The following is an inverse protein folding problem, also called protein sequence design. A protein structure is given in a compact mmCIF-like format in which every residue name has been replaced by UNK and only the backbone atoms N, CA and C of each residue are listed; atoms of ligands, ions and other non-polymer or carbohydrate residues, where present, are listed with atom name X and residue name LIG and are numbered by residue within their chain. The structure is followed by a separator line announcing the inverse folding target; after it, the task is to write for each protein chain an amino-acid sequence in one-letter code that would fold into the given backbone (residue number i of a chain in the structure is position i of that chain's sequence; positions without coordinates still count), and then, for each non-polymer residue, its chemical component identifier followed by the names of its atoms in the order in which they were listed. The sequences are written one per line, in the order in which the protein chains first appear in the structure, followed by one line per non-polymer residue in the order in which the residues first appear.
data_IF_712009295333
#
_entry.id   IF_712009295333
#
_cell.length_a   1.000
_cell.length_b   1.000
_cell.length_c   1.000
_cell.angle_alpha   90.00
_cell.angle_beta   90.00
_cell.angle_gamma   90.00
#
_symmetry.space_group_name_H-M   'P 1'
#
loop_
_entity.id
_entity.type
_entity.pdbx_description
1 polymer ?
#
# COMPACT_ATOMS: atom_id res chain seq x y z
N UNK A 1 -7.51 14.90 -9.48
CA UNK A 1 -6.96 13.82 -10.39
C UNK A 1 -5.41 14.07 -10.79
N UNK A 2 -4.71 13.14 -11.66
CA UNK A 2 -3.69 13.82 -12.55
C UNK A 2 -3.56 12.51 -13.64
N UNK A 3 -3.60 12.54 -14.33
CA UNK A 3 -3.15 11.08 -16.07
C UNK A 3 -1.52 11.29 -15.66
N UNK A 4 -1.81 10.41 -14.53
CA UNK A 4 -0.10 9.62 -14.20
C UNK A 4 0.97 9.37 -15.12
N UNK A 5 -0.03 8.17 -16.07
CA UNK A 5 0.83 7.99 -17.74
C UNK A 5 1.16 8.81 -17.91
N UNK A 6 0.29 9.85 -18.34
CA UNK A 6 0.86 10.96 -19.66
C UNK A 6 2.12 11.63 -18.73
N UNK A 7 1.93 11.93 -17.53
CA UNK A 7 2.76 12.75 -16.96
C UNK A 7 4.25 12.19 -16.65
N UNK A 8 3.69 10.88 -16.06
CA UNK A 8 5.10 10.51 -16.08
C UNK A 8 6.01 9.83 -17.61
N UNK A 9 5.23 9.93 -18.44
CA UNK A 9 5.97 9.23 -19.91
C UNK A 9 6.61 10.35 -20.33
N UNK A 10 6.13 12.12 -19.85
CA UNK A 10 6.62 12.99 -20.06
C UNK A 10 7.82 13.35 -19.97
N UNK A 11 7.88 13.35 -19.00
CA UNK A 11 9.19 13.27 -17.90
C UNK A 11 10.17 12.24 -18.14
N UNK A 12 10.08 10.89 -18.49
CA UNK A 12 10.99 10.30 -19.18
C UNK A 12 11.44 10.05 -20.66
N UNK A 13 10.72 10.60 -21.17
CA UNK A 13 11.07 10.34 -22.50
C UNK A 13 10.55 10.04 -23.59
N UNK A 14 8.96 9.72 -23.01
CA UNK A 14 8.00 9.33 -24.05
C UNK A 14 8.09 8.02 -23.94
N UNK A 15 9.63 7.33 -22.96
CA UNK A 15 9.43 5.78 -23.29
C UNK A 15 8.74 5.11 -22.32
N UNK A 16 8.38 3.07 -22.34
CA UNK A 16 7.23 3.46 -21.40
C UNK A 16 8.05 2.92 -20.19
N UNK A 17 7.08 2.91 -19.55
CA UNK A 17 7.49 2.82 -18.29
C UNK A 17 6.95 2.00 -17.26
N UNK A 18 7.37 0.98 -16.22
CA UNK A 18 6.39 0.35 -14.41
C UNK A 18 6.61 1.45 -13.56
N UNK A 19 5.75 1.70 -12.88
CA UNK A 19 5.51 2.49 -10.88
C UNK A 19 6.06 1.06 -10.73
N UNK A 20 7.25 1.43 -9.83
CA UNK A 20 7.97 0.25 -9.10
C UNK A 20 7.24 0.54 -7.20
N UNK A 21 7.35 1.78 -7.10
CA UNK A 21 6.83 2.09 -5.74
C UNK A 21 6.55 3.74 -5.80
N UNK A 22 5.77 4.20 -4.56
CA UNK A 22 5.21 5.69 -4.65
C UNK A 22 5.24 6.15 -2.78
N UNK A 23 5.76 6.86 -2.80
CA UNK A 23 6.20 7.84 -1.07
C UNK A 23 6.18 9.25 -1.15
N UNK A 24 5.22 9.62 -0.17
CA UNK A 24 5.44 11.00 -0.19
C UNK A 24 6.10 11.82 1.16
N UNK A 25 6.93 12.58 0.80
CA UNK A 25 7.63 13.19 1.67
C UNK A 25 6.65 14.02 3.06
N UNK A 26 6.77 13.93 4.06
CA UNK A 26 5.92 14.11 5.03
C UNK A 26 5.77 15.73 5.08
N UNK A 27 4.86 16.22 5.63
CA UNK A 27 4.49 17.60 5.94
C UNK A 27 4.76 19.07 4.55
N UNK A 28 5.30 17.73 3.03
CA UNK A 28 5.47 18.52 1.85
C UNK A 28 4.32 18.19 1.01
N UNK A 29 3.52 17.19 0.66
CA UNK A 29 2.90 17.32 -0.25
C UNK A 29 3.56 17.01 -1.19
N UNK A 30 5.29 16.82 -1.62
CA UNK A 30 5.56 15.95 -2.65
C UNK A 30 5.27 14.45 -3.19
N UNK A 31 5.35 13.95 -3.74
CA UNK A 31 4.88 12.53 -3.90
C UNK A 31 6.22 12.17 -5.06
N UNK A 32 6.92 10.94 -4.42
CA UNK A 32 8.02 9.98 -5.25
C UNK A 32 7.28 9.13 -5.98
N UNK A 33 7.91 9.30 -7.13
CA UNK A 33 7.62 7.75 -7.48
C UNK A 33 9.06 7.18 -7.91
N UNK A 34 8.91 5.76 -7.55
CA UNK A 34 10.63 5.01 -8.53
C UNK A 34 9.92 4.42 -9.62
N UNK A 35 10.33 4.46 -10.38
CA UNK A 35 10.06 3.88 -11.64
C UNK A 35 11.52 2.88 -12.61
N UNK A 36 10.79 1.92 -13.50
CA UNK A 36 11.45 1.54 -14.46
C UNK A 36 11.14 1.72 -16.08
N UNK A 37 12.24 2.24 -16.73
CA UNK A 37 11.97 2.94 -17.91
C UNK A 37 12.57 1.86 -18.91
N UNK A 38 11.58 2.02 -20.16
CA UNK A 38 12.45 1.41 -21.30
C UNK A 38 12.61 -0.28 -21.24
N UNK A 39 12.91 -0.70 -22.39
CA UNK A 39 13.10 -2.56 -22.30
C UNK A 39 14.15 -2.60 -21.37
N UNK A 40 15.26 -2.04 -21.12
CA UNK A 40 16.16 -2.25 -20.20
C UNK A 40 16.07 -2.06 -18.71
N UNK A 41 14.57 -1.97 -18.36
CA UNK A 41 13.94 -1.25 -17.06
C UNK A 41 15.20 -0.53 -16.45
N UNK A 42 15.63 0.49 -16.79
CA UNK A 42 16.74 1.52 -16.22
C UNK A 42 15.86 2.26 -15.46
N UNK A 43 16.26 2.10 -13.97
CA UNK A 43 15.81 3.21 -12.89
C UNK A 43 15.67 4.22 -13.47
N UNK A 44 14.66 5.03 -12.40
CA UNK A 44 14.21 6.50 -12.39
C UNK A 44 13.69 6.67 -11.14
N UNK A 45 13.60 8.14 -10.77
CA UNK A 45 13.10 9.22 -9.58
C UNK A 45 12.68 9.80 -10.50
N UNK A 46 11.28 9.95 -9.81
CA UNK A 46 10.27 11.69 -10.60
C UNK A 46 9.79 12.17 -9.18
N UNK A 47 9.77 12.98 -8.93
CA UNK A 47 9.20 13.97 -7.97
C UNK A 47 8.15 14.71 -8.67
N UNK A 48 6.59 14.32 -8.35
CA UNK A 48 5.32 15.20 -8.75
C UNK A 48 4.77 16.17 -7.18
N UNK A 49 4.39 17.29 -7.59
CA UNK A 49 4.43 18.38 -6.85
C UNK A 49 2.87 18.99 -7.04
N UNK A 50 2.18 19.40 -6.11
CA UNK A 50 0.65 20.06 -5.57
C UNK A 50 0.46 20.69 -7.38
N UNK A 51 1.07 21.19 -8.19
CA UNK A 51 0.60 21.64 -9.36
C UNK A 51 0.95 20.76 -10.45
N UNK A 52 0.46 18.94 -10.20
CA UNK A 52 0.68 18.11 -11.37
C UNK A 52 1.76 17.66 -12.30
N UNK A 53 2.76 18.90 -11.97
CA UNK A 53 4.17 18.32 -12.59
C UNK A 53 5.13 17.32 -11.97
N UNK A 54 5.42 16.59 -12.88
CA UNK A 54 6.41 15.96 -13.20
C UNK A 54 7.95 16.04 -13.19
N UNK A 55 9.06 16.10 -11.58
CA UNK A 55 10.07 16.26 -12.13
C UNK A 55 10.94 15.04 -12.36
N UNK A 56 11.94 14.70 -13.23
CA UNK A 56 13.12 13.33 -12.51
C UNK A 56 14.00 14.59 -11.79
N UNK A 57 14.51 13.35 -10.81
CA UNK A 57 15.46 13.49 -9.92
C UNK A 57 17.14 12.99 -10.88
N UNK A 58 18.15 13.52 -10.36
CA UNK A 58 19.30 13.35 -11.44
C UNK A 58 20.04 12.21 -10.05
N UNK A 59 19.68 10.95 -10.21
CA UNK A 59 19.98 10.11 -8.78
C UNK A 59 21.73 10.26 -8.87
N UNK A 60 21.97 10.58 -10.14
CA UNK A 60 23.49 10.37 -10.47
C UNK A 60 24.45 12.13 -9.48
N UNK A 61 23.39 12.84 -9.17
CA UNK A 61 23.98 14.48 -8.65
C UNK A 61 23.66 14.23 -7.22
N UNK A 62 23.10 13.01 -6.49
CA UNK A 62 22.60 13.08 -5.39
C UNK A 62 23.88 12.33 -4.74
N UNK A 63 23.61 12.49 -3.51
CA UNK A 63 24.88 12.18 -2.08
C UNK A 63 23.84 10.75 -1.78
N UNK A 64 24.27 9.52 -2.12
CA UNK A 64 23.47 8.10 -1.51
C UNK A 64 24.67 7.42 -1.56
N UNK A 65 24.25 6.78 0.06
CA UNK A 65 24.37 5.36 0.71
C UNK A 65 24.05 3.86 0.09
N UNK A 66 24.88 3.07 -0.07
CA UNK A 66 24.78 1.97 -0.91
C UNK A 66 24.60 1.05 0.13
N UNK A 67 24.14 -0.19 0.24
CA UNK A 67 24.11 -1.43 1.03
C UNK A 67 23.88 -2.66 0.23
N UNK A 68 25.11 -3.88 0.34
CA UNK A 68 24.69 -5.07 -0.38
C UNK A 68 23.81 -5.74 0.66
N UNK A 69 22.42 -5.93 0.05
CA UNK A 69 21.82 -7.02 0.91
C UNK A 69 22.19 -8.46 1.74
N UNK A 70 22.73 -8.52 2.86
CA UNK A 70 22.60 -9.50 3.39
C UNK A 70 22.29 -10.71 2.78
N UNK A 71 22.25 -12.00 2.23
CA UNK A 71 22.34 -13.10 1.93
C UNK A 71 21.15 -13.09 0.89
N UNK A 72 21.05 -12.41 -0.42
CA UNK A 72 20.15 -12.03 -1.43
C UNK A 72 20.26 -13.43 -1.98
N UNK A 73 18.58 -13.75 -2.50
CA UNK A 73 17.96 -14.49 -3.31
C UNK A 73 19.36 -15.36 -4.62
N UNK A 74 19.84 -16.25 -4.87
CA UNK A 74 20.15 -16.62 -6.24
C UNK A 74 19.72 -16.04 -7.97
N UNK A 75 20.70 -15.35 -8.58
CA UNK A 75 20.11 -14.94 -10.11
C UNK A 75 19.65 -16.36 -10.68
N UNK A 76 20.18 -17.26 -10.46
CA UNK A 76 20.22 -18.82 -11.37
C UNK A 76 19.00 -19.71 -10.94
N UNK A 77 18.25 -19.51 -9.97
CA UNK A 77 17.08 -19.89 -9.74
C UNK A 77 15.71 -19.34 -10.27
N UNK A 78 14.88 -19.98 -11.09
CA UNK A 78 13.11 -19.49 -11.20
C UNK A 78 12.21 -20.62 -10.59
N UNK A 79 11.42 -19.70 -10.25
CA UNK A 79 10.09 -19.97 -9.64
C UNK A 79 9.25 -20.15 -10.84
N UNK A 80 8.51 -21.33 -11.01
CA UNK A 80 7.78 -22.11 -12.05
C UNK A 80 8.17 -21.81 -13.75
N UNK A 81 7.77 -21.22 -14.44
CA UNK A 81 8.78 -21.61 -15.67
C UNK A 81 9.56 -20.55 -15.86
N UNK A 82 9.55 -19.17 -15.72
CA UNK A 82 10.49 -18.12 -16.10
C UNK A 82 10.41 -16.91 -15.46
N UNK A 83 10.06 -16.99 -13.92
CA UNK A 83 9.86 -15.69 -12.97
C UNK A 83 11.20 -15.83 -12.34
N UNK A 84 11.95 -15.01 -12.14
CA UNK A 84 13.59 -15.35 -11.40
C UNK A 84 13.38 -14.84 -9.93
N UNK A 85 13.70 -16.33 -9.05
CA UNK A 85 13.29 -15.91 -7.74
C UNK A 85 13.97 -14.53 -7.33
N UNK A 86 15.19 -14.13 -7.88
CA UNK A 86 15.65 -13.34 -7.39
C UNK A 86 14.68 -11.42 -7.23
N UNK A 87 13.76 -11.71 -8.41
CA UNK A 87 12.80 -10.51 -7.83
C UNK A 87 12.04 -10.65 -6.41
N UNK A 88 12.14 -11.66 -5.98
CA UNK A 88 11.02 -11.64 -4.81
C UNK A 88 12.19 -11.27 -3.55
N UNK A 89 13.49 -10.88 -3.84
CA UNK A 89 14.62 -10.49 -2.58
C UNK A 89 14.67 -9.26 -1.70
N UNK A 90 13.65 -8.28 -2.77
CA UNK A 90 12.57 -7.14 -1.69
C UNK A 90 11.44 -7.22 -2.27
N UNK A 91 10.67 -7.24 -1.83
CA UNK A 91 8.87 -7.29 -1.91
C UNK A 91 7.95 -6.24 -1.28
N UNK A 92 8.89 -5.66 0.16
CA UNK A 92 7.67 -4.57 0.24
C UNK A 92 9.61 -3.95 1.37
N UNK A 93 9.39 -2.76 1.28
CA UNK A 93 10.42 -1.77 2.63
C UNK A 93 9.58 -0.69 2.95
N UNK A 94 9.42 -0.79 4.05
CA UNK A 94 8.91 0.61 5.04
C UNK A 94 10.01 1.16 6.00
N UNK A 95 9.79 2.24 6.14
CA UNK A 95 10.67 3.11 7.16
C UNK A 95 10.39 3.69 8.68
N UNK A 96 10.61 3.15 9.33
CA UNK A 96 10.57 3.56 10.99
C UNK A 96 11.63 3.72 11.77
N UNK A 97 11.82 5.17 12.23
CA UNK A 97 12.30 5.59 13.76
C UNK A 97 13.97 5.33 13.20
N UNK A 98 14.07 5.74 12.00
CA UNK A 98 15.80 5.59 11.09
C UNK A 98 16.35 4.35 10.70
N UNK A 99 15.32 3.19 10.86
CA UNK A 99 15.67 2.08 10.11
C UNK A 99 14.79 2.10 9.05
N UNK A 100 15.28 1.07 7.85
CA UNK A 100 14.59 0.43 6.52
C UNK A 100 14.31 -0.89 7.34
N UNK A 101 13.11 -1.04 7.05
CA UNK A 101 12.73 -2.58 6.92
C UNK A 101 12.64 -3.03 5.63
N UNK A 102 13.10 -4.49 5.23
CA UNK A 102 13.08 -4.83 3.80
C UNK A 102 12.78 -6.37 4.00
N UNK A 103 11.49 -6.61 3.63
CA UNK A 103 10.96 -7.75 3.30
C UNK A 103 11.14 -8.54 2.29
N UNK A 104 11.33 -9.96 2.41
CA UNK A 104 11.66 -10.61 0.74
C UNK A 104 12.02 -11.76 0.95
N UNK A 105 12.70 -12.76 0.38
CA UNK A 105 13.69 -13.85 0.43
C UNK A 105 14.89 -13.67 0.54
N UNK A 106 15.76 -14.81 1.12
CA UNK A 106 16.88 -14.71 1.29
C UNK A 106 17.23 -16.49 0.65
N UNK A 107 18.77 -16.58 0.48
CA UNK A 107 19.07 -17.75 0.06
C UNK A 107 19.52 -18.95 0.94
N UNK A 108 18.92 -18.56 2.02
CA UNK A 108 18.84 -19.24 3.43
C UNK A 108 17.69 -20.53 3.34
N UNK A 109 17.72 -21.39 4.20
CA UNK A 109 17.00 -22.49 4.10
C UNK A 109 15.47 -22.04 4.41
N UNK A 110 15.68 -20.80 5.68
CA UNK A 110 14.19 -20.34 5.78
C UNK A 110 14.56 -19.39 5.13
N UNK A 111 13.86 -18.97 3.94
CA UNK A 111 13.90 -18.49 2.47
C UNK A 111 13.33 -17.04 3.23
N UNK A 112 11.85 -16.58 3.27
CA UNK A 112 11.05 -15.80 4.33
C UNK A 112 11.89 -14.64 4.86
N UNK A 113 12.23 -13.48 4.97
CA UNK A 113 12.97 -12.38 5.90
C UNK A 113 12.53 -11.41 5.79
N UNK A 114 13.18 -10.60 6.54
CA UNK A 114 12.98 -9.28 7.41
C UNK A 114 14.08 -8.92 7.39
N UNK A 115 14.44 -7.86 6.81
CA UNK A 115 16.04 -7.24 7.19
C UNK A 115 15.84 -5.91 7.69
N UNK A 116 16.52 -5.55 8.64
CA UNK A 116 16.72 -4.19 9.32
C UNK A 116 18.03 -3.53 9.12
N UNK A 117 17.72 -2.29 8.60
CA UNK A 117 19.02 -1.40 7.89
C UNK A 117 18.99 -0.14 8.68
N UNK A 118 19.60 -0.09 9.63
CA UNK A 118 20.09 1.81 10.33
C UNK A 118 20.74 2.25 9.54
N UNK A 119 19.87 3.68 9.33
CA UNK A 119 20.59 4.79 8.68
C UNK A 119 20.85 5.97 9.70
N UNK A 120 22.17 6.70 8.81
CA UNK A 120 23.15 6.15 7.69
C UNK A 120 23.65 4.65 8.10
N UNK A 121 23.31 4.40 6.35
CA UNK A 121 23.96 3.18 6.34
C UNK A 121 25.52 2.69 6.97
N UNK A 122 25.04 1.42 7.45
CA UNK A 122 26.34 1.11 8.02
C UNK A 122 26.82 -0.77 7.72
N UNK A 123 27.71 -1.02 7.44
CA UNK A 123 27.77 -2.18 7.40
C UNK A 123 26.99 -3.28 7.78
N UNK A 124 26.78 -3.13 8.97
CA UNK A 124 25.86 -3.82 9.73
C UNK A 124 24.34 -3.92 9.23
N UNK A 125 23.73 -4.82 9.14
CA UNK A 125 22.08 -5.39 8.98
C UNK A 125 22.13 -6.52 9.93
N UNK A 126 20.73 -6.18 10.46
CA UNK A 126 20.20 -7.53 11.51
C UNK A 126 19.10 -7.86 10.34
N UNK A 127 19.15 -9.46 10.01
CA UNK A 127 17.95 -10.24 9.23
C UNK A 127 17.89 -11.00 10.28
N UNK A 128 16.18 -11.28 10.00
CA UNK A 128 15.65 -12.38 10.67
C UNK A 128 14.92 -13.36 9.76
N UNK A 129 14.78 -14.65 9.59
CA UNK A 129 13.71 -15.41 8.95
C UNK A 129 12.28 -15.95 9.70
N UNK A 130 11.59 -15.91 8.88
CA UNK A 130 9.96 -15.30 9.08
C UNK A 130 9.48 -16.81 8.48
N UNK A 131 8.77 -17.64 9.75
CA UNK A 131 7.77 -18.35 9.17
C UNK A 131 6.41 -17.80 9.34
N UNK A 132 5.47 -18.22 9.36
CA UNK A 132 3.63 -18.13 9.51
C UNK A 132 2.95 -19.63 9.32
N UNK A 133 1.49 -19.35 9.86
CA UNK A 133 0.67 -21.11 9.50
C UNK A 133 -0.29 -20.19 8.76
N UNK A 134 0.36 -20.71 7.37
CA UNK A 134 -0.76 -20.06 6.35
C UNK A 134 -2.49 -21.16 6.16
N UNK A 135 -3.11 -20.60 6.73
CA UNK A 135 -4.60 -20.90 7.22
C UNK A 135 -5.08 -21.46 5.88
N UNK A 136 -5.05 -21.35 4.63
CA UNK A 136 -5.47 -21.92 3.31
C UNK A 136 -4.63 -23.31 2.84
N UNK A 137 -3.84 -23.36 3.15
CA UNK A 137 -2.69 -24.39 3.07
C UNK A 137 -2.36 -25.02 4.21
N UNK A 138 -2.81 -25.10 5.18
CA UNK A 138 -2.93 -25.79 6.52
C UNK A 138 -1.89 -25.87 6.98
N UNK A 139 -0.64 -25.28 6.78
CA UNK A 139 1.00 -25.86 6.80
C UNK A 139 1.41 -24.34 7.67
N UNK A 140 2.93 -24.70 8.36
CA UNK A 140 3.86 -23.67 8.48
C UNK A 140 4.99 -23.68 7.20
N UNK A 141 4.83 -22.04 6.73
CA UNK A 141 5.18 -21.93 5.37
C UNK A 141 6.26 -20.83 5.88
N UNK A 142 7.68 -21.58 5.05
CA UNK A 142 8.82 -20.62 5.77
C UNK A 142 9.69 -19.89 4.19
N UNK A 143 8.93 -20.01 3.25
CA UNK A 143 9.66 -19.39 2.05
C UNK A 143 8.34 -18.79 1.09
N UNK A 144 7.54 -18.31 1.93
CA UNK A 144 6.11 -17.71 1.77
C UNK A 144 6.53 -15.58 2.14
N UNK A 145 6.95 -15.17 0.84
CA UNK A 145 7.54 -13.84 1.28
C UNK A 145 5.76 -12.75 2.01
N UNK A 146 6.82 -12.07 2.86
CA UNK A 146 5.78 -10.78 2.99
C UNK A 146 5.48 -9.67 2.05
N UNK A 147 4.43 -9.64 1.40
CA UNK A 147 4.05 -9.00 0.52
C UNK A 147 3.59 -7.81 0.46
N UNK A 148 2.81 -7.44 1.60
CA UNK A 148 2.53 -5.73 1.97
C UNK A 148 2.67 -5.76 3.52
N UNK A 149 3.58 -4.69 4.10
CA UNK A 149 3.52 -4.95 5.40
C UNK A 149 3.32 -2.95 5.92
N UNK A 150 3.01 -2.84 7.47
CA UNK A 150 2.41 -2.04 7.87
C UNK A 150 3.30 -2.06 9.56
N UNK A 151 3.14 -0.90 9.63
CA UNK A 151 3.45 -0.95 11.50
C UNK A 151 2.18 -0.63 12.35
N UNK A 152 1.93 -1.63 13.55
CA UNK A 152 1.08 -0.89 14.78
C UNK A 152 1.48 -0.66 15.56
N UNK A 153 0.96 0.35 16.67
CA UNK A 153 1.18 0.37 17.88
C UNK A 153 0.06 -0.05 18.56
N UNK A 154 -0.19 -1.02 19.92
CA UNK A 154 -0.74 -1.56 20.36
C UNK A 154 -0.41 -2.17 21.75
N UNK A 155 -1.71 -2.00 22.71
CA UNK A 155 -0.94 -3.28 23.83
C UNK A 155 0.67 -2.56 24.76
N UNK A 156 1.08 -1.76 24.04
CA UNK A 156 2.52 -1.06 24.77
C UNK A 156 3.44 -1.72 23.59
N UNK A 157 3.21 -1.73 22.40
CA UNK A 157 4.24 -2.54 21.95
C UNK A 157 3.96 -1.97 20.53
N UNK A 158 5.30 -2.21 19.39
CA UNK A 158 5.17 -1.74 18.51
C UNK A 158 5.25 -3.25 17.38
N UNK A 159 4.31 -3.92 16.36
CA UNK A 159 4.37 -4.89 15.71
C UNK A 159 4.22 -4.80 14.42
N UNK A 160 5.15 -5.42 13.29
CA UNK A 160 5.19 -5.44 12.01
C UNK A 160 3.65 -6.08 11.91
N UNK A 161 2.69 -5.30 11.19
CA UNK A 161 1.58 -6.33 10.70
C UNK A 161 2.27 -6.68 8.98
N UNK A 162 1.90 -7.37 8.66
CA UNK A 162 2.09 -8.18 7.37
C UNK A 162 0.95 -8.84 7.01
N UNK A 163 1.22 -8.76 5.41
CA UNK A 163 -0.04 -9.76 4.59
C UNK A 163 0.97 -10.25 3.26
N UNK A 164 0.13 -11.65 3.05
CA UNK A 164 1.38 -12.70 2.08
C UNK A 164 0.07 -12.64 1.42
N UNK A 165 0.45 -13.24 0.06
CA UNK A 165 -0.34 -13.83 -0.51
C UNK A 165 -1.78 -14.83 -0.18
N UNK A 166 -2.31 -14.74 -0.90
CA UNK A 166 -3.90 -15.66 -0.42
C UNK A 166 -4.46 -14.97 1.27
N UNK A 167 -3.74 -13.81 1.41
CA UNK A 167 -4.20 -13.54 2.57
C UNK A 167 -4.40 -13.79 3.96
N UNK A 168 -3.45 -14.77 4.82
CA UNK A 168 -2.72 -14.42 5.92
C UNK A 168 -2.50 -12.91 6.22
N UNK A 169 -3.19 -12.83 7.50
CA UNK A 169 -2.50 -11.35 8.10
C UNK A 169 -2.05 -11.72 9.08
N UNK A 170 -0.76 -11.42 9.56
CA UNK A 170 0.12 -11.61 10.71
C UNK A 170 0.81 -10.20 11.17
N UNK A 171 0.94 -10.51 12.63
CA UNK A 171 1.74 -10.01 13.47
C UNK A 171 2.88 -10.27 13.70
N UNK A 172 3.65 -9.58 14.26
CA UNK A 172 5.33 -9.40 14.72
C UNK A 172 5.61 -8.57 15.66
N UNK A 173 6.09 -8.59 16.62
CA UNK A 173 6.57 -7.74 17.49
C UNK A 173 7.60 -7.15 17.19
N UNK A 174 8.25 -6.26 17.34
CA UNK A 174 9.07 -6.09 16.72
C UNK A 174 10.70 -5.77 17.50
N UNK A 175 10.49 -6.25 18.45
CA UNK A 175 11.44 -6.75 19.75
C UNK A 175 11.93 -7.71 19.68
N UNK A 176 11.43 -8.86 18.22
CA UNK A 176 11.71 -9.88 18.12
C UNK A 176 12.57 -10.64 16.93
N UNK A 177 12.36 -9.27 16.32
CA UNK A 177 12.93 -9.23 14.61
C UNK A 177 14.62 -8.54 15.51
N UNK A 178 15.56 -9.67 15.78
CA UNK A 178 17.02 -9.49 15.78
C UNK A 178 17.97 -10.21 14.89
N UNK A 179 19.09 -10.00 14.64
CA UNK A 179 19.75 -10.53 13.39
C UNK A 179 20.24 -12.35 14.05
N UNK A 180 20.29 -12.71 12.94
CA UNK A 180 20.23 -14.41 13.13
C UNK A 180 19.06 -15.18 13.60
N UNK A 181 17.66 -14.43 14.07
CA UNK A 181 16.62 -14.37 15.20
C UNK A 181 15.75 -15.39 13.64
N UNK A 182 15.16 -16.72 14.16
CA UNK A 182 14.10 -17.21 13.41
C UNK A 182 12.71 -16.98 14.26
N UNK A 183 11.76 -16.29 13.61
CA UNK A 183 10.66 -15.87 13.95
C UNK A 183 9.27 -16.09 13.70
N UNK A 184 8.45 -16.83 13.91
CA UNK A 184 7.25 -17.05 14.38
C UNK A 184 6.37 -16.28 13.92
N UNK A 185 5.47 -15.70 12.90
CA UNK A 185 4.64 -14.51 12.87
C UNK A 185 3.29 -15.03 13.44
N UNK A 186 2.93 -14.27 14.01
CA UNK A 186 1.41 -14.96 14.99
C UNK A 186 0.17 -14.53 13.40
N UNK A 187 -0.10 -15.66 13.05
CA UNK A 187 -1.33 -15.45 11.91
C UNK A 187 -2.85 -15.32 12.90
N UNK A 188 -3.41 -14.01 12.75
CA UNK A 188 -4.31 -13.34 13.48
C UNK A 188 -5.77 -13.46 12.53
N UNK A 189 -5.44 -12.86 11.52
CA UNK A 189 -6.62 -13.21 10.66
C UNK A 189 -6.40 -13.72 8.99
N UNK A 190 -7.45 -14.73 8.30
CA UNK A 190 -7.88 -14.50 6.84
C UNK A 190 -8.55 -13.72 6.08
N UNK A 191 -8.18 -13.06 5.24
CA UNK A 191 -9.22 -12.28 4.61
C UNK A 191 -9.69 -12.54 3.08
N UNK A 192 -10.12 -13.87 3.13
CA UNK A 192 -10.56 -14.86 2.37
C UNK A 192 -9.44 -15.04 1.00
N UNK A 193 -9.71 -15.77 0.33
CA UNK A 193 -8.59 -16.14 -1.10
C UNK A 193 -8.80 -15.59 -2.19
N UNK A 194 -7.52 -15.69 -3.13
CA UNK A 194 -7.65 -15.20 -4.03
C UNK A 194 -7.37 -13.91 -4.17
N UNK A 195 -6.19 -13.19 -3.53
CA UNK A 195 -6.00 -11.47 -2.69
C UNK A 195 -4.09 -12.11 -3.27
N UNK A 196 -3.74 -10.69 -3.96
CA UNK A 196 -2.58 -10.78 -3.72
C UNK A 196 -1.97 -9.00 -3.34
N UNK A 197 -1.32 -9.32 -1.92
CA UNK A 197 -1.49 -7.76 -1.53
C UNK A 197 -0.04 -7.02 -2.46
N UNK A 198 -0.73 -5.40 -2.44
CA UNK A 198 -0.06 -4.59 -3.50
C UNK A 198 0.25 -3.95 -2.69
N UNK A 199 -0.07 -2.76 -1.89
CA UNK A 199 0.34 -2.38 -0.96
C UNK A 199 -0.43 -2.21 0.67
N UNK A 200 0.61 -1.61 1.52
CA UNK A 200 -0.45 -1.54 3.35
C UNK A 200 0.01 0.01 3.57
N UNK A 201 -0.97 0.41 4.20
CA UNK A 201 -0.61 1.77 5.00
C UNK A 201 -1.05 1.58 6.37
N UNK A 202 -0.22 1.96 7.12
CA UNK A 202 -1.21 2.85 8.35
C UNK A 202 -1.51 3.92 8.29
N UNK A 203 -2.84 4.38 8.86
CA UNK A 203 -3.48 6.03 8.66
C UNK A 203 -4.41 6.08 9.94
N UNK A 204 -4.10 7.48 10.52
CA UNK A 204 -5.55 8.19 11.17
C UNK A 204 -6.42 8.61 10.62
N UNK A 205 -7.28 8.21 10.77
CA UNK A 205 -9.08 8.66 10.52
C UNK A 205 -9.60 9.35 11.91
N UNK A 206 -10.69 10.54 11.41
CA UNK A 206 -11.32 11.10 12.24
C UNK A 206 -10.88 12.65 12.88
N UNK A 207 -11.95 13.04 13.35
CA UNK A 207 -11.57 14.77 14.04
C UNK A 207 -10.98 14.56 15.19
N UNK A 208 -9.86 15.87 15.23
CA UNK A 208 -8.99 16.35 16.05
C UNK A 208 -9.59 15.59 17.65
N UNK A 209 -8.43 14.63 18.31
CA UNK A 209 -9.44 14.55 19.55
C UNK A 209 -9.79 13.01 19.99
N UNK A 210 -10.30 12.48 18.29
CA UNK A 210 -11.19 11.38 18.07
C UNK A 210 -10.56 10.59 17.21
N UNK A 211 -9.06 10.39 17.26
CA UNK A 211 -8.24 9.56 15.46
C UNK A 211 -8.21 8.53 16.30
N UNK A 212 -9.02 7.69 15.11
CA UNK A 212 -8.77 6.08 15.05
C UNK A 212 -8.06 5.67 13.95
N UNK A 213 -6.85 4.78 14.81
CA UNK A 213 -5.69 4.20 13.11
C UNK A 213 -6.79 3.15 12.85
N UNK A 214 -6.18 2.96 11.72
CA UNK A 214 -6.29 1.89 10.51
C UNK A 214 -5.44 1.46 9.30
N UNK A 215 -4.96 0.41 9.28
CA UNK A 215 -4.48 -0.27 8.13
C UNK A 215 -5.38 -0.71 6.79
N UNK A 216 -4.90 0.35 5.81
CA UNK A 216 -5.51 0.25 4.62
C UNK A 216 -4.33 -0.93 3.80
N UNK A 217 -5.24 -2.22 3.45
CA UNK A 217 -4.53 -2.87 2.60
C UNK A 217 -4.86 -2.95 1.08
N UNK A 218 -4.46 -2.53 0.18
CA UNK A 218 -4.42 -2.68 -1.10
C UNK A 218 -4.32 -4.42 -1.55
N UNK A 219 -4.92 -4.55 -2.79
CA UNK A 219 -5.31 -5.79 -3.45
C UNK A 219 -5.26 -5.80 -5.28
N UNK A 220 -4.56 -6.53 -5.61
CA UNK A 220 -4.72 -6.59 -7.08
C UNK A 220 -5.95 -6.92 -7.48
N UNK A 221 -6.44 -7.80 -7.23
CA UNK A 221 -7.58 -8.08 -7.91
C UNK A 221 -8.89 -8.29 -6.92
N UNK A 222 -8.34 -7.51 -5.99
CA UNK A 222 -9.79 -7.16 -5.07
C UNK A 222 -10.00 -5.43 -4.45
N UNK A 223 -11.25 -4.99 -3.95
CA UNK A 223 -10.95 -3.90 -3.48
C UNK A 223 -9.75 -3.64 -2.48
N UNK A 224 -9.79 -1.98 -1.34
CA UNK A 224 -9.15 -2.17 -0.58
C UNK A 224 -9.77 -2.88 0.66
N UNK A 225 -8.98 -3.39 1.65
CA UNK A 225 -9.52 -3.56 3.08
C UNK A 225 -8.87 -2.72 3.50
N UNK A 226 -9.72 -1.95 4.81
CA UNK A 226 -9.71 -1.64 5.96
C UNK A 226 -9.72 -2.32 7.17
N UNK A 227 -8.65 -2.09 8.00
CA UNK A 227 -8.90 -2.56 9.22
C UNK A 227 -8.35 -1.55 10.44
N UNK A 228 -9.04 -1.83 11.48
CA UNK A 228 -9.32 -0.80 12.98
C UNK A 228 -7.78 -1.31 13.27
N UNK A 229 -7.23 -0.43 13.92
CA UNK A 229 -5.98 -1.18 14.91
C UNK A 229 -6.54 -1.90 15.97
N UNK A 230 -7.74 -1.32 16.49
CA UNK A 230 -8.00 -2.17 18.07
C UNK A 230 -8.88 -3.22 17.09
N UNK A 231 -9.05 -3.72 16.04
CA UNK A 231 -9.17 -5.03 15.45
C UNK A 231 -8.10 -6.34 15.94
N UNK A 232 -6.87 -4.98 14.96
CA UNK A 232 -5.95 -6.38 15.14
C UNK A 232 -5.45 -6.35 16.45
N UNK A 233 -5.44 -5.74 17.02
CA UNK A 233 -5.36 -5.59 18.86
C UNK A 233 -6.11 -6.56 19.21
N UNK A 234 -7.28 -6.63 18.77
CA UNK A 234 -8.65 -7.97 19.67
C UNK A 234 -8.10 -9.15 19.30
N UNK A 235 -7.56 -9.67 18.11
CA UNK A 235 -7.19 -10.20 17.38
C UNK A 235 -5.91 -11.18 17.42
N UNK A 236 -5.02 -10.28 17.93
CA UNK A 236 -3.72 -10.54 18.52
C UNK A 236 -3.92 -10.93 20.20
N UNK A 237 -4.91 -10.35 20.76
CA UNK A 237 -4.69 -10.99 22.08
C UNK A 237 -5.77 -12.29 22.17
N UNK A 238 -6.27 -12.88 21.12
CA UNK A 238 -6.47 -14.43 20.80
C UNK A 238 -5.48 -15.39 20.62
N UNK A 239 -6.10 -16.78 20.63
CA UNK A 239 -4.50 -17.44 20.49
C UNK A 239 -4.75 -17.69 18.48
N UNK A 240 -3.93 -17.65 18.07
CA UNK A 240 -3.06 -17.94 17.05
C UNK A 240 -4.28 -18.83 15.93
N UNK A 241 -4.51 -18.25 14.63
CA UNK A 241 -5.62 -19.32 14.09
C UNK A 241 -4.56 -20.38 13.62
N UNK A 242 -4.42 -21.38 13.99
CA UNK A 242 -3.72 -22.71 13.68
C UNK A 242 -4.26 -23.88 12.56
N UNK A 243 -5.70 -23.46 12.37
CA UNK A 243 -6.69 -24.18 11.64
C UNK A 243 -6.62 -24.33 10.41
N UNK A 244 -7.10 -24.37 9.23
CA UNK A 244 -7.34 -24.31 7.83
C UNK A 244 -8.77 -23.22 8.09
N UNK A 245 -8.75 -22.48 7.02
CA UNK A 245 -10.00 -21.76 7.14
C UNK A 245 -10.41 -21.88 5.90
N UNK A 246 -11.53 -22.08 5.84
CA UNK A 246 -12.22 -22.78 4.74
C UNK A 246 -11.95 -21.45 3.52
N UNK A 247 -11.95 -21.94 1.75
CA UNK A 247 -11.52 -21.09 1.23
C UNK A 247 -12.82 -19.51 0.69
N UNK A 248 -11.99 -18.30 0.05
CA UNK A 248 -13.26 -17.49 0.99
C UNK A 248 -13.96 -16.74 1.86
N UNK A 249 -13.18 -17.62 3.17
CA UNK A 249 -14.23 -16.96 4.57
C UNK A 249 -13.10 -15.70 4.96
N UNK A 250 -13.87 -14.80 5.70
CA UNK A 250 -12.98 -13.75 6.41
C UNK A 250 -12.99 -14.40 7.98
N UNK A 251 -12.00 -14.26 8.18
CA UNK A 251 -11.75 -14.94 9.98
C UNK A 251 -10.94 -14.14 10.57
N UNK A 252 -11.02 -13.83 11.94
CA UNK A 252 -10.27 -13.33 12.54
C UNK A 252 -10.24 -11.23 12.78
N UNK A 253 -10.86 -10.94 11.69
CA UNK A 253 -10.79 -9.48 11.68
C UNK A 253 -12.02 -9.29 10.96
N UNK A 254 -12.77 -8.08 10.62
CA UNK A 254 -14.18 -7.90 10.11
C UNK A 254 -13.42 -6.44 9.37
N UNK A 255 -13.23 -6.89 8.48
CA UNK A 255 -12.33 -5.37 7.32
C UNK A 255 -13.53 -4.78 6.83
N UNK A 256 -13.32 -3.14 6.73
CA UNK A 256 -14.46 -2.44 5.80
C UNK A 256 -13.79 -2.65 4.10
N UNK A 257 -14.09 -2.91 3.37
CA UNK A 257 -14.19 -2.87 1.95
C UNK A 257 -14.58 -1.67 1.97
N UNK A 258 -13.05 -0.65 1.16
CA UNK A 258 -13.33 0.24 0.58
C UNK A 258 -13.17 0.80 -0.77
N UNK A 259 -14.23 1.55 -1.55
CA UNK A 259 -14.06 1.42 -3.04
C UNK A 259 -13.17 1.94 -3.45
N UNK A 260 -11.70 1.42 -3.38
CA UNK A 260 -10.62 1.65 -3.91
C UNK A 260 -10.33 0.78 -5.28
N UNK A 261 -11.25 0.46 -6.09
CA UNK A 261 -11.01 -0.25 -7.36
C UNK A 261 -9.35 0.19 -8.05
N UNK A 262 -8.85 -1.09 -8.35
CA UNK A 262 -7.85 -0.97 -9.34
C UNK A 262 -6.80 -0.11 -8.18
N UNK A 263 -6.56 0.31 -7.11
CA UNK A 263 -5.75 0.98 -6.58
C UNK A 263 -4.33 -0.18 -6.30
N UNK A 264 -3.02 0.64 -6.62
CA UNK A 264 -2.27 -0.50 -6.83
C UNK A 264 -0.66 0.59 -5.18
N UNK A 265 -0.80 1.66 -5.49
CA UNK A 265 -0.13 2.08 -4.43
C UNK A 265 -0.61 3.06 -3.68
N UNK A 266 -0.51 3.13 -2.04
CA UNK A 266 -1.28 4.63 -1.48
C UNK A 266 -0.38 4.80 -0.25
N UNK A 267 -0.45 6.16 0.00
CA UNK A 267 0.67 7.12 1.08
C UNK A 267 -0.36 7.96 1.76
N UNK A 268 0.35 8.77 3.20
CA UNK A 268 -0.46 9.74 3.62
C UNK A 268 -0.06 11.13 2.96
N UNK A 269 -1.10 11.42 1.89
CA UNK A 269 -0.19 13.40 1.82
C UNK A 269 -0.32 13.98 2.66
N UNK A 270 -1.67 14.21 3.67
CA UNK A 270 -1.58 15.21 4.61
C UNK A 270 -2.36 14.92 5.74
N UNK A 271 -3.25 15.74 6.78
CA UNK A 271 -3.91 15.14 7.91
C UNK A 271 -5.27 14.64 7.57
N UNK A 272 -5.91 14.87 6.00
CA UNK A 272 -6.83 14.50 5.56
C UNK A 272 -7.17 13.57 4.52
N UNK A 273 -5.95 13.67 3.99
CA UNK A 273 -6.08 13.15 2.53
C UNK A 273 -5.12 11.96 2.48
N UNK A 274 -5.23 10.86 1.86
CA UNK A 274 -4.24 10.21 1.15
C UNK A 274 -3.82 10.36 -0.27
N UNK A 275 -2.76 10.36 -0.82
CA UNK A 275 -2.77 10.20 -2.03
C UNK A 275 -2.63 8.37 -2.86
N UNK A 276 -3.40 7.78 -3.80
CA UNK A 276 -3.56 6.69 -4.48
C UNK A 276 -3.63 6.87 -5.50
N UNK A 277 -2.38 5.89 -6.22
CA UNK A 277 -1.87 5.65 -7.45
C UNK A 277 -3.07 4.27 -7.47
N UNK A 278 -4.23 4.92 -8.49
CA UNK A 278 -4.84 3.66 -9.53
C UNK A 278 -4.76 3.42 -11.04
N UNK A 279 -5.10 2.36 -11.22
CA UNK A 279 -5.32 1.95 -12.76
C UNK A 279 -6.89 2.47 -12.99
N UNK A 280 -6.88 3.21 -13.76
CA UNK A 280 -8.47 3.39 -14.22
C UNK A 280 -9.19 2.03 -15.39
N UNK A 281 -10.16 1.61 -14.61
CA UNK A 281 -10.78 0.49 -15.16
C UNK A 281 -11.05 0.27 -16.59
N UNK A 282 -12.08 1.76 -17.26
CA UNK A 282 -11.61 1.53 -18.69
C UNK A 282 -10.69 1.77 -19.51
N UNK A 283 -9.60 2.72 -19.28
CA UNK A 283 -8.81 2.68 -19.76
C UNK A 283 -7.19 2.17 -19.48
N UNK A 284 -7.34 1.63 -18.50
CA UNK A 284 -6.19 0.67 -17.93
C UNK A 284 -4.59 1.91 -17.59
N UNK A 285 -4.96 3.27 -17.48
CA UNK A 285 -3.64 3.84 -17.80
C UNK A 285 -4.06 4.16 -16.04
N UNK A 286 -2.69 4.41 -15.62
CA UNK A 286 -2.50 5.21 -14.42
C UNK A 286 -2.53 6.56 -14.12
N UNK A 287 -3.59 7.15 -12.65
CA UNK A 287 -3.80 7.82 -12.20
C UNK A 287 -3.27 8.48 -11.18
N UNK A 288 -2.82 9.39 -10.47
CA UNK A 288 -3.02 9.91 -9.07
C UNK A 288 -4.03 10.57 -8.43
N UNK A 289 -4.50 9.80 -7.50
CA UNK A 289 -6.01 10.58 -7.32
C UNK A 289 -5.46 10.91 -5.48
N UNK A 290 -6.18 11.89 -4.89
CA UNK A 290 -6.13 12.37 -3.72
C UNK A 290 -7.58 11.75 -3.18
N UNK A 291 -7.70 11.09 -2.14
CA UNK A 291 -8.57 10.67 -1.37
C UNK A 291 -9.17 11.16 0.48
N UNK A 292 -10.35 11.44 0.96
CA UNK A 292 -10.38 11.74 2.28
C UNK A 292 -10.60 10.62 2.85
N UNK A 293 -9.50 10.74 4.13
CA UNK A 293 -9.49 9.24 4.71
C UNK A 293 -10.96 8.86 5.74
N UNK A 294 -11.96 9.82 5.60
CA UNK A 294 -13.09 9.59 6.59
C UNK A 294 -13.69 9.05 5.50
N UNK A 295 -13.82 9.35 3.92
CA UNK A 295 -15.17 8.39 3.32
C UNK A 295 -14.30 7.42 2.11
N UNK A 296 -12.94 7.66 1.77
CA UNK A 296 -12.25 6.89 1.04
C UNK A 296 -12.72 6.86 -0.12
N UNK A 297 -13.48 7.61 -1.05
CA UNK A 297 -13.41 7.83 -2.31
C UNK A 297 -14.19 8.81 -2.41
N UNK A 298 -13.96 9.01 -4.19
CA UNK A 298 -14.35 10.39 -4.71
C UNK A 298 -15.59 10.73 -4.95
N UNK A 299 -16.21 11.80 -5.25
CA UNK A 299 -17.32 12.27 -5.19
C UNK A 299 -17.42 12.63 -6.74
N UNK A 300 -16.39 12.60 -6.93
CA UNK A 300 -15.91 12.55 -8.81
C UNK A 300 -16.02 11.44 -9.67
N UNK A 301 -16.11 10.33 -9.10
CA UNK A 301 -16.05 9.11 -9.96
C UNK A 301 -17.77 8.81 -9.82
N UNK A 302 -18.43 9.32 -9.21
CA UNK A 302 -19.93 9.22 -9.25
C UNK A 302 -20.74 10.43 -9.78
N UNK A 303 -20.22 10.68 -10.49
CA UNK A 303 -20.49 12.40 -11.43
C UNK A 303 -21.68 12.33 -12.12
N UNK A 304 -21.52 10.51 -13.10
CA UNK A 304 -22.94 10.48 -13.47
C UNK A 304 -24.05 10.63 -13.21
N UNK A 305 -24.43 10.48 -11.83
CA UNK A 305 -25.75 10.51 -10.86
C UNK A 305 -25.65 12.06 -10.63
N UNK A 306 -24.83 12.59 -10.86
CA UNK A 306 -25.18 14.10 -10.28
C UNK A 306 -24.93 14.96 -11.28
N UNK A 307 -24.47 14.84 -12.29
CA UNK A 307 -24.60 16.04 -13.41
C UNK A 307 -25.19 15.28 -14.76
N UNK A 308 -26.30 14.74 -15.04
CA UNK A 308 -26.41 13.94 -16.21
C UNK A 308 -27.92 14.46 -16.46
N UNK A 309 -27.47 15.54 -17.74
CA UNK A 309 -28.30 16.24 -18.02
C UNK A 309 -30.00 16.28 -18.04
N UNK A 310 -30.38 14.92 -18.21
CA UNK A 310 -31.86 14.85 -18.63
C UNK A 310 -32.23 14.11 -17.25
N UNK A 311 -31.75 14.07 -16.32
CA UNK A 311 -31.95 14.19 -14.99
C UNK A 311 -32.16 14.59 -14.10
N UNK A 312 -33.53 15.41 -14.07
CA UNK A 312 -33.58 16.27 -13.08
C UNK A 312 -34.32 16.54 -11.25
N UNK A 313 -33.77 16.30 -10.39
CA UNK A 313 -34.16 16.40 -8.93
C UNK A 313 -35.40 17.39 -9.09
N UNK A 314 -36.62 16.82 -9.20
CA UNK A 314 -37.10 17.76 -8.88
C UNK A 314 -37.78 17.96 -7.33
N UNK A 315 -37.27 17.54 -6.28
CA UNK A 315 -37.67 17.96 -4.77
C UNK A 315 -36.67 19.17 -4.13
N UNK A 316 -36.94 19.97 -4.02
CA UNK A 316 -36.35 21.18 -3.13
C UNK A 316 -35.22 20.67 -2.03
N UNK A 317 -35.83 19.67 -1.52
CA UNK A 317 -35.63 19.25 -0.20
C UNK A 317 -34.42 18.35 -0.48
N UNK A 318 -34.44 17.29 -1.60
CA UNK A 318 -33.10 16.43 -1.94
C UNK A 318 -31.84 17.16 -2.50
N UNK A 319 -32.47 18.59 -3.59
CA UNK A 319 -31.53 19.66 -3.94
C UNK A 319 -30.57 20.21 -2.92
N UNK A 320 -31.20 20.61 -1.91
CA UNK A 320 -30.69 21.76 -0.83
C UNK A 320 -29.70 20.62 0.46
N UNK A 321 -30.27 19.77 0.71
CA UNK A 321 -29.79 18.79 1.87
C UNK A 321 -28.98 17.59 0.95
N UNK A 322 -28.91 16.98 -0.33
CA UNK A 322 -28.07 16.41 -0.70
C UNK A 322 -26.91 16.93 -2.06
N UNK A 323 -27.75 17.50 -2.90
CA UNK A 323 -27.25 18.25 -4.30
C UNK A 323 -26.47 19.25 -3.99
N UNK A 324 -26.45 19.84 -3.39
CA UNK A 324 -25.78 21.55 -2.85
C UNK A 324 -24.80 21.04 -2.47
N UNK A 325 -24.80 20.14 -1.04
CA UNK A 325 -23.23 19.36 -0.16
C UNK A 325 -22.29 18.95 -0.92
N UNK A 326 -22.81 18.11 -2.10
CA UNK A 326 -21.93 17.49 -2.78
C UNK A 326 -21.12 18.30 -3.95
N UNK A 327 -22.06 19.71 -4.40
CA UNK A 327 -21.59 20.34 -5.38
C UNK A 327 -20.35 20.86 -4.84
N UNK A 328 -20.88 22.01 -3.44
CA UNK A 328 -20.03 22.72 -2.61
C UNK A 328 -18.67 21.76 -1.81
N UNK A 329 -18.89 20.20 -2.11
CA UNK A 329 -17.65 19.34 -1.64
C UNK A 329 -16.70 19.57 -3.09
N UNK A 330 -17.43 19.18 -3.92
CA UNK A 330 -16.53 19.21 -5.18
C UNK A 330 -15.90 20.05 -5.74
N UNK A 331 -16.43 21.34 -5.35
CA UNK A 331 -15.77 22.79 -5.42
C UNK A 331 -14.42 23.12 -4.68
N UNK A 332 -14.88 22.42 -3.20
CA UNK A 332 -13.66 22.64 -1.84
C UNK A 332 -12.73 21.54 -2.33
N UNK A 333 -13.43 20.65 -2.14
CA UNK A 333 -12.48 19.24 -2.13
C UNK A 333 -11.66 18.89 -3.14
N UNK A 334 -12.01 18.58 -4.39
CA UNK A 334 -11.73 17.84 -5.59
C UNK A 334 -11.52 18.80 -6.37
N UNK A 335 -11.74 20.43 -6.40
CA UNK A 335 -11.62 21.15 -7.11
C UNK A 335 -11.94 21.16 -9.25
N UNK A 336 -13.42 20.64 -9.27
CA UNK A 336 -13.63 20.59 -10.12
C UNK A 336 -14.99 21.80 -10.88
N UNK A 337 -15.10 23.21 -10.73
CA UNK A 337 -15.42 23.55 -10.99
C UNK A 337 -16.56 23.64 -12.10
N UNK A 338 -16.12 22.84 -12.99
CA UNK A 338 -16.85 22.33 -14.51
C UNK A 338 -17.80 21.31 -14.31
N UNK A 339 -17.48 20.39 -13.45
CA UNK A 339 -18.52 20.00 -12.68
C UNK A 339 -19.58 19.95 -12.40
N UNK A 340 -19.99 21.60 -12.22
CA UNK A 340 -21.21 22.21 -11.33
C UNK A 340 -21.60 23.34 -11.98
N UNK A 341 -21.19 23.94 -13.17
CA UNK A 341 -21.57 24.57 -14.07
C UNK A 341 -23.31 24.41 -13.81
N UNK A 342 -23.70 25.74 -13.47
CA UNK A 342 -25.37 25.53 -14.30
C UNK A 342 -25.54 25.79 -15.42
N UNK A 343 -26.62 25.29 -16.36
CA UNK A 343 -26.95 25.33 -16.95
C UNK A 343 -27.02 26.50 -17.88
#
# INVERSE_FOLDING_TARGET
MLDLESTVSQAVGREKFALEDMVVRPGTGEVYLAVSVGARKAPALLMVRSDGKARRIDIKKMSADTLALKNPTTSTHTFWRDIPERTFTVTDMKWRNGELFVAGLSNQDFQSTLRRISYPFTKTQGMSSVEIFHTTHNQIETRAPIRAMSFADFGGKTYLVAAYTCTPLVTIPLDELKDGAHVHGKAIAELGYGNTPADMLTYSKGESGKQEQAIMLLNYERVANVIPVAQIEAANAKPEIDKPIPFGVISGVDPMQAPLAGAIRVDNLDEKNLVVVRRQLEKGTLELVTVDKGMLFRLSDFISEYTFKQYSYTGKEFQLKYLKPVQDMLMKQEGYPELIKPE
#
